data_IF_438372629803
#
_entry.id   IF_438372629803
#
_cell.length_a   1.000
_cell.length_b   1.000
_cell.length_c   1.000
_cell.angle_alpha   90.00
_cell.angle_beta   90.00
_cell.angle_gamma   90.00
#
_symmetry.space_group_name_H-M   'P 1'
#
loop_
_entity.id
_entity.type
_entity.pdbx_description
1 polymer ?
#
# COMPACT_ATOMS: atom_id res chain seq x y z
N UNK A 1 -65.78 61.81 14.41
CA UNK A 1 -65.20 62.67 13.78
C UNK A 1 -63.65 62.15 12.96
N UNK A 2 -63.77 62.14 11.95
CA UNK A 2 -63.19 62.79 10.83
C UNK A 2 -61.94 63.07 11.02
N UNK A 3 -60.70 62.64 10.21
CA UNK A 3 -60.55 62.23 8.86
C UNK A 3 -59.29 61.45 8.53
N UNK A 4 -58.96 60.89 7.62
CA UNK A 4 -58.80 60.72 6.54
C UNK A 4 -57.93 61.29 6.02
N UNK A 5 -56.93 60.38 5.47
CA UNK A 5 -55.69 60.40 4.13
C UNK A 5 -55.32 59.52 3.87
N UNK A 6 -55.21 59.04 2.30
CA UNK A 6 -54.67 58.03 1.94
C UNK A 6 -53.69 59.05 0.55
N UNK A 7 -52.49 58.55 0.84
CA UNK A 7 -51.38 58.36 -0.24
C UNK A 7 -50.68 57.00 -0.36
N UNK A 8 -51.02 56.30 -1.54
CA UNK A 8 -50.30 55.08 -2.14
C UNK A 8 -48.92 55.41 -2.40
N UNK A 9 -47.81 54.32 -2.32
CA UNK A 9 -46.79 54.33 -2.72
C UNK A 9 -45.96 53.14 -2.74
N UNK A 10 -45.52 52.62 -3.81
CA UNK A 10 -45.05 51.12 -3.86
C UNK A 10 -43.63 50.75 -3.41
N UNK A 11 -43.68 49.16 -3.40
CA UNK A 11 -42.34 48.61 -3.50
C UNK A 11 -41.79 48.44 -2.20
N UNK A 12 -41.52 47.65 -1.67
CA UNK A 12 -40.13 46.41 -1.56
C UNK A 12 -40.35 45.43 -0.70
N UNK A 13 -40.47 44.22 -0.25
CA UNK A 13 -40.20 42.96 0.61
C UNK A 13 -39.44 43.35 1.60
N UNK A 14 -39.31 42.14 2.29
CA UNK A 14 -38.50 42.42 3.91
C UNK A 14 -37.40 41.46 3.33
N UNK A 15 -36.49 42.33 3.77
CA UNK A 15 -34.74 41.94 3.43
C UNK A 15 -34.21 40.33 3.90
N UNK A 16 -33.97 39.73 2.74
CA UNK A 16 -33.17 38.41 2.89
C UNK A 16 -31.28 39.39 3.64
N UNK A 17 -32.00 38.51 4.63
CA UNK A 17 -30.33 37.94 5.07
C UNK A 17 -28.76 37.43 3.97
N UNK A 18 -28.34 37.52 3.62
CA UNK A 18 -27.26 37.11 2.74
C UNK A 18 -26.85 36.22 3.67
N UNK A 19 -26.94 34.60 2.87
CA UNK A 19 -26.00 33.82 3.21
C UNK A 19 -25.02 33.46 2.42
N UNK A 20 -23.39 33.97 2.70
CA UNK A 20 -22.41 33.60 1.86
C UNK A 20 -22.67 32.14 1.22
N UNK A 21 -23.07 32.44 -0.17
CA UNK A 21 -23.25 30.69 -1.09
C UNK A 21 -21.46 30.84 -0.96
N UNK A 22 -21.37 29.14 -0.70
CA UNK A 22 -20.15 28.34 -1.40
C UNK A 22 -19.89 28.47 -2.61
N UNK A 23 -18.97 29.10 -3.15
CA UNK A 23 -18.30 28.73 -4.77
C UNK A 23 -18.22 27.61 -5.22
N UNK A 24 -18.98 26.77 -6.33
CA UNK A 24 -18.65 25.68 -6.86
C UNK A 24 -16.92 25.47 -7.23
N UNK A 25 -16.55 24.39 -7.15
CA UNK A 25 -15.35 23.68 -7.43
C UNK A 25 -15.12 24.08 -8.90
N UNK A 26 -13.81 24.67 -9.14
CA UNK A 26 -14.10 24.69 -11.03
C UNK A 26 -13.46 23.18 -11.36
N UNK A 27 -14.12 23.17 -12.62
CA UNK A 27 -13.35 22.05 -13.10
C UNK A 27 -12.35 22.61 -14.25
N UNK A 28 -11.43 21.60 -14.71
CA UNK A 28 -10.22 21.82 -15.45
C UNK A 28 -10.50 21.80 -16.84
N UNK A 29 -10.55 22.83 -17.82
CA UNK A 29 -10.51 23.17 -19.34
C UNK A 29 -8.65 23.10 -19.23
N UNK A 30 -8.57 22.22 -20.08
CA UNK A 30 -6.91 22.28 -20.46
C UNK A 30 -6.19 23.59 -21.29
N UNK A 31 -5.31 23.78 -20.93
CA UNK A 31 -4.52 24.71 -21.62
C UNK A 31 -3.94 24.23 -23.23
N UNK A 32 -3.73 25.46 -23.70
CA UNK A 32 -3.65 25.14 -25.42
C UNK A 32 -1.56 24.88 -25.49
N UNK A 33 -0.97 24.07 -26.57
CA UNK A 33 0.14 23.62 -27.28
C UNK A 33 1.09 25.72 -27.47
N UNK A 34 2.21 25.37 -26.55
CA UNK A 34 3.21 26.19 -27.03
C UNK A 34 4.30 25.55 -27.73
N UNK A 35 4.45 25.92 -29.06
CA UNK A 35 5.41 25.66 -30.12
C UNK A 35 6.79 27.06 -29.66
N UNK A 36 8.08 26.45 -29.35
CA UNK A 36 9.16 27.35 -29.16
C UNK A 36 10.12 26.32 -29.92
N UNK A 37 11.25 26.69 -30.35
CA UNK A 37 12.28 26.00 -31.22
C UNK A 37 13.72 25.41 -30.67
N UNK A 38 13.39 24.21 -31.22
CA UNK A 38 14.57 23.34 -31.46
C UNK A 38 15.80 23.87 -31.79
N UNK A 39 16.72 23.98 -30.88
CA UNK A 39 18.42 24.02 -31.14
C UNK A 39 19.31 23.13 -31.17
N UNK A 40 20.62 22.92 -31.99
CA UNK A 40 21.06 21.50 -31.84
C UNK A 40 22.39 21.76 -31.25
N UNK A 41 22.30 21.18 -30.24
CA UNK A 41 23.91 20.99 -29.83
C UNK A 41 24.49 19.70 -29.89
N UNK A 42 25.59 18.99 -30.87
CA UNK A 42 26.20 18.38 -31.40
C UNK A 42 27.26 18.47 -29.87
N UNK A 43 27.32 17.08 -29.68
CA UNK A 43 28.05 16.85 -28.36
C UNK A 43 29.44 15.72 -29.43
N UNK A 44 30.80 16.91 -29.29
CA UNK A 44 31.93 16.29 -29.77
C UNK A 44 32.64 15.60 -28.27
N UNK A 45 32.95 14.16 -28.48
CA UNK A 45 33.68 13.15 -27.80
C UNK A 45 35.25 13.85 -27.36
N UNK A 46 36.06 13.51 -26.66
CA UNK A 46 37.18 14.04 -26.10
C UNK A 46 38.10 12.74 -26.43
N UNK A 47 39.31 12.42 -26.88
CA UNK A 47 40.16 11.37 -27.36
C UNK A 47 40.52 10.67 -26.34
N UNK A 48 40.54 9.70 -26.72
CA UNK A 48 40.78 8.20 -26.11
C UNK A 48 42.27 8.04 -25.72
N UNK A 49 42.55 8.22 -24.49
CA UNK A 49 44.20 7.87 -23.90
C UNK A 49 44.36 6.57 -23.93
N UNK A 50 45.27 5.76 -24.20
CA UNK A 50 45.82 4.57 -24.25
C UNK A 50 45.86 3.95 -22.99
N UNK A 51 45.72 3.04 -22.46
CA UNK A 51 45.94 1.59 -20.96
C UNK A 51 47.09 1.96 -20.62
N UNK A 52 46.99 2.40 -19.50
CA UNK A 52 48.21 2.38 -18.62
C UNK A 52 48.35 0.83 -18.31
N UNK A 53 49.76 0.71 -18.22
CA UNK A 53 50.56 -0.64 -17.50
C UNK A 53 49.74 -1.11 -15.95
N UNK A 54 49.39 -2.83 -16.19
CA UNK A 54 48.60 -2.97 -14.47
C UNK A 54 49.78 -3.69 -13.70
N UNK A 55 49.44 -3.63 -12.51
CA UNK A 55 50.01 -3.68 -11.12
C UNK A 55 50.52 -5.04 -11.37
N UNK A 56 51.90 -4.70 -10.76
CA UNK A 56 52.58 -6.52 -10.24
C UNK A 56 51.95 -6.96 -9.59
N UNK A 57 50.97 -8.12 -9.66
CA UNK A 57 50.71 -9.28 -8.94
C UNK A 57 49.15 -9.35 -9.28
N UNK A 58 48.71 -9.65 -10.58
CA UNK A 58 47.39 -10.16 -11.25
C UNK A 58 47.93 -11.32 -12.01
N UNK A 59 47.67 -12.51 -11.32
CA UNK A 59 47.87 -13.83 -12.11
C UNK A 59 46.25 -14.06 -12.96
N UNK A 60 46.04 -13.94 -14.44
CA UNK A 60 44.99 -14.00 -15.13
C UNK A 60 44.59 -15.62 -15.13
N UNK A 61 43.65 -16.14 -14.58
CA UNK A 61 43.38 -17.48 -13.98
C UNK A 61 42.99 -18.07 -15.73
N UNK A 62 43.73 -18.78 -16.54
CA UNK A 62 43.43 -19.38 -17.84
C UNK A 62 42.51 -20.51 -18.00
N UNK A 63 41.29 -20.12 -19.10
CA UNK A 63 40.04 -21.43 -18.91
C UNK A 63 40.44 -22.43 -19.65
N UNK A 64 41.53 -23.41 -19.38
CA UNK A 64 41.69 -24.78 -20.57
C UNK A 64 40.47 -24.99 -20.19
N UNK A 65 39.08 -25.61 -20.93
CA UNK A 65 38.70 -26.02 -21.41
C UNK A 65 38.82 -26.39 -22.56
N UNK A 66 39.06 -27.96 -23.18
CA UNK A 66 39.09 -28.32 -24.33
C UNK A 66 37.83 -28.40 -25.50
N UNK A 67 37.64 -28.15 -26.10
CA UNK A 67 37.13 -27.43 -27.90
C UNK A 67 37.34 -29.27 -27.91
N UNK A 68 35.60 -30.05 -27.31
CA UNK A 68 36.10 -31.39 -28.61
C UNK A 68 35.68 -30.79 -29.87
N UNK A 69 36.43 -30.40 -30.54
CA UNK A 69 36.20 -30.90 -32.43
C UNK A 69 35.55 -32.31 -33.05
N UNK A 70 34.54 -32.46 -33.41
CA UNK A 70 34.20 -32.99 -34.13
C UNK A 70 35.14 -33.53 -35.53
N UNK A 71 35.70 -34.77 -35.45
CA UNK A 71 36.71 -35.18 -36.80
C UNK A 71 37.09 -36.23 -36.48
N UNK A 72 37.46 -37.73 -35.79
CA UNK A 72 38.04 -38.31 -36.48
C UNK A 72 37.85 -40.16 -35.76
N UNK A 73 37.28 -40.62 -37.09
CA UNK A 73 37.73 -42.48 -36.58
C UNK A 73 38.49 -42.93 -36.10
N UNK A 74 38.14 -43.85 -35.04
CA UNK A 74 39.32 -44.60 -34.41
C UNK A 74 38.03 -45.86 -33.95
N UNK A 75 38.70 -47.35 -34.82
CA UNK A 75 38.01 -48.15 -33.83
C UNK A 75 38.32 -48.68 -32.60
N UNK A 76 37.48 -48.61 -31.62
CA UNK A 76 38.13 -49.28 -30.20
C UNK A 76 37.75 -51.17 -30.03
N UNK A 77 37.96 -51.38 -29.52
CA UNK A 77 37.89 -53.07 -29.21
C UNK A 77 36.57 -53.04 -28.52
N UNK A 78 35.90 -54.17 -28.74
CA UNK A 78 34.58 -54.65 -27.94
C UNK A 78 35.15 -55.52 -26.91
N UNK A 79 35.00 -54.63 -25.65
CA UNK A 79 34.69 -55.40 -24.12
C UNK A 79 33.81 -54.17 -23.34
N UNK A 80 32.37 -54.62 -23.14
CA UNK A 80 31.89 -53.88 -22.61
C UNK A 80 30.75 -54.74 -21.80
N UNK A 81 30.96 -54.43 -20.14
CA UNK A 81 30.09 -55.59 -19.43
C UNK A 81 28.92 -55.19 -19.60
N UNK A 82 28.08 -56.14 -20.04
CA UNK A 82 26.36 -55.58 -20.01
C UNK A 82 25.85 -56.24 -18.47
N UNK A 83 25.70 -54.72 -18.47
CA UNK A 83 24.91 -54.58 -16.89
C UNK A 83 23.65 -54.52 -17.36
N UNK A 84 22.60 -55.97 -16.91
CA UNK A 84 21.12 -55.63 -17.47
C UNK A 84 20.68 -54.57 -16.36
N UNK A 85 20.31 -53.50 -16.65
CA UNK A 85 19.45 -52.41 -15.85
C UNK A 85 17.80 -53.13 -15.82
N UNK A 86 17.97 -53.66 -14.52
CA UNK A 86 16.47 -54.10 -14.10
C UNK A 86 15.40 -52.68 -13.92
N UNK A 87 14.38 -52.45 -14.54
CA UNK A 87 13.83 -51.20 -14.34
C UNK A 87 13.25 -50.96 -12.76
N UNK A 88 13.91 -50.57 -12.19
CA UNK A 88 12.96 -50.31 -10.76
C UNK A 88 11.94 -49.20 -11.37
N UNK A 89 10.86 -50.04 -10.64
CA UNK A 89 9.92 -48.74 -10.84
C UNK A 89 9.88 -47.52 -10.01
N UNK A 90 9.77 -46.44 -11.20
CA UNK A 90 9.50 -44.87 -10.49
C UNK A 90 9.41 -45.19 -9.09
N UNK A 91 9.69 -45.11 -7.98
CA UNK A 91 9.14 -44.36 -7.08
C UNK A 91 8.39 -42.94 -7.44
N UNK A 92 7.28 -42.81 -7.88
CA UNK A 92 6.51 -41.66 -8.14
C UNK A 92 6.73 -40.67 -6.86
N UNK A 93 7.80 -39.76 -6.28
CA UNK A 93 7.52 -39.09 -5.44
C UNK A 93 5.88 -38.39 -5.31
N UNK A 94 5.30 -38.71 -4.34
CA UNK A 94 3.96 -38.27 -4.51
C UNK A 94 4.36 -36.62 -4.65
N UNK A 95 4.21 -35.83 -5.61
CA UNK A 95 3.87 -34.49 -5.73
C UNK A 95 3.98 -33.81 -4.48
N UNK A 96 5.58 -32.94 -4.18
CA UNK A 96 5.40 -32.51 -2.69
C UNK A 96 4.14 -31.76 -2.15
N UNK A 97 3.89 -32.57 -1.52
CA UNK A 97 2.30 -32.12 -0.58
C UNK A 97 3.33 -30.63 -0.29
N UNK A 98 2.96 -29.76 -0.68
CA UNK A 98 3.00 -28.21 -0.15
C UNK A 98 2.68 -28.28 1.37
N UNK A 99 3.59 -28.72 2.49
CA UNK A 99 3.20 -28.36 3.79
C UNK A 99 2.03 -27.51 3.97
N UNK A 100 0.30 -27.88 3.95
CA UNK A 100 -0.76 -26.74 3.31
C UNK A 100 -0.11 -25.54 4.00
N UNK A 101 -0.02 -24.49 3.21
CA UNK A 101 0.24 -23.09 3.69
C UNK A 101 -1.05 -23.06 5.53
N UNK A 102 -0.17 -22.30 6.11
CA UNK A 102 -1.04 -22.25 7.51
C UNK A 102 -1.92 -20.93 7.40
N UNK A 103 -3.11 -20.74 8.32
CA UNK A 103 -4.11 -19.92 7.69
C UNK A 103 -3.31 -18.46 7.71
N UNK A 104 -3.96 -17.87 6.89
CA UNK A 104 -4.08 -16.33 6.31
C UNK A 104 -4.90 -15.31 7.06
N UNK A 105 -4.23 -14.37 7.74
CA UNK A 105 -4.43 -13.49 8.20
C UNK A 105 -4.39 -12.02 7.68
N UNK A 106 -5.53 -11.23 7.97
CA UNK A 106 -5.04 -9.92 7.38
C UNK A 106 -6.05 -8.45 8.40
N UNK A 107 -4.99 -7.76 8.79
CA UNK A 107 -4.80 -6.64 9.76
C UNK A 107 -5.65 -5.41 8.61
N UNK A 108 -6.52 -4.60 9.35
CA UNK A 108 -7.24 -3.26 8.95
C UNK A 108 -6.28 -2.41 9.58
N UNK A 109 -6.29 -1.26 9.15
CA UNK A 109 -6.01 0.08 9.79
C UNK A 109 -5.46 0.25 11.44
N UNK A 110 -4.39 0.12 11.66
CA UNK A 110 -4.22 0.38 13.02
C UNK A 110 -4.32 2.11 14.03
N UNK A 111 -3.33 2.73 12.76
CA UNK A 111 -3.46 3.87 13.20
C UNK A 111 -2.79 4.41 14.68
N UNK A 112 -1.80 3.88 15.59
CA UNK A 112 -1.10 4.39 16.53
C UNK A 112 -2.21 3.42 17.99
N UNK A 113 -3.12 2.80 17.44
CA UNK A 113 -3.72 2.43 18.50
C UNK A 113 -3.56 0.66 19.33
N UNK A 114 -2.33 0.95 19.85
CA UNK A 114 -1.43 -0.11 19.75
C UNK A 114 -1.78 -1.25 20.56
N UNK A 115 -2.88 -0.89 21.72
CA UNK A 115 -3.72 -1.43 22.69
C UNK A 115 -4.53 -2.35 21.96
N UNK A 116 -5.73 -1.97 21.26
CA UNK A 116 -6.45 -2.73 20.59
C UNK A 116 -5.83 -3.66 19.60
N UNK A 117 -4.54 -3.05 18.90
CA UNK A 117 -3.83 -4.08 18.19
C UNK A 117 -3.28 -5.43 19.14
N UNK A 118 -3.00 -4.94 20.29
CA UNK A 118 -2.63 -6.37 21.07
C UNK A 118 -4.05 -7.09 21.48
N UNK A 119 -4.83 -6.34 21.62
CA UNK A 119 -6.24 -7.14 21.95
C UNK A 119 -6.95 -7.83 21.02
N UNK A 120 -6.79 -7.13 19.45
CA UNK A 120 -7.47 -8.16 18.26
C UNK A 120 -6.52 -8.86 17.87
N UNK A 121 -5.28 -9.04 17.94
CA UNK A 121 -4.34 -9.93 17.78
C UNK A 121 -4.50 -11.38 18.91
N UNK A 122 -4.53 -10.93 19.92
CA UNK A 122 -4.50 -12.49 20.86
C UNK A 122 -5.81 -12.44 21.32
N UNK A 123 -6.97 -12.31 20.51
CA UNK A 123 -8.47 -13.03 20.70
C UNK A 123 -8.28 -13.61 19.42
N UNK A 124 -7.53 -13.62 17.98
CA UNK A 124 -7.74 -15.00 17.14
C UNK A 124 -6.09 -15.58 17.47
N UNK A 125 -5.90 -15.89 18.39
CA UNK A 125 -4.45 -16.28 19.15
C UNK A 125 -3.32 -16.30 17.98
N UNK A 126 -3.20 -15.36 17.39
CA UNK A 126 -2.35 -14.89 17.06
C UNK A 126 -0.83 -14.50 17.64
N UNK A 127 -1.15 -13.79 19.05
CA UNK A 127 -0.16 -13.51 19.78
C UNK A 127 -0.13 -14.55 21.13
N UNK A 128 0.81 -14.40 22.19
CA UNK A 128 0.45 -14.79 23.12
C UNK A 128 0.18 -13.44 24.42
N UNK A 129 -0.38 -13.98 25.48
CA UNK A 129 -0.48 -12.90 26.76
C UNK A 129 0.74 -12.18 27.05
N UNK A 130 2.20 -12.43 26.44
CA UNK A 130 3.35 -11.71 26.54
C UNK A 130 3.50 -10.74 25.35
N UNK A 131 2.72 -11.20 24.54
CA UNK A 131 2.39 -10.29 22.81
C UNK A 131 3.86 -10.82 21.72
N UNK A 132 3.88 -12.26 21.97
CA UNK A 132 4.87 -12.68 21.50
C UNK A 132 4.11 -13.90 20.52
N UNK A 133 4.96 -14.00 19.22
CA UNK A 133 3.86 -14.94 18.07
C UNK A 133 4.15 -16.30 18.31
N UNK A 134 2.44 -16.53 18.32
CA UNK A 134 1.99 -17.89 18.98
C UNK A 134 0.82 -18.92 17.29
N UNK A 135 0.89 -18.60 16.94
CA UNK A 135 0.47 -19.02 15.85
C UNK A 135 1.18 -19.87 15.01
N UNK A 136 2.27 -20.25 15.05
CA UNK A 136 2.52 -21.20 14.29
C UNK A 136 3.36 -20.92 13.09
N UNK A 137 2.73 -21.77 12.19
CA UNK A 137 2.77 -21.50 10.87
C UNK A 137 1.84 -20.61 10.12
N UNK A 138 0.90 -19.78 10.56
CA UNK A 138 -0.07 -18.95 10.40
C UNK A 138 0.86 -17.74 9.29
N UNK A 139 -0.14 -17.17 8.42
CA UNK A 139 0.52 -16.06 7.86
C UNK A 139 -0.21 -14.60 7.78
N UNK A 140 0.22 -13.76 8.35
CA UNK A 140 -0.04 -12.79 8.78
C UNK A 140 -0.09 -11.43 7.92
N UNK A 141 -1.07 -10.70 7.38
CA UNK A 141 -0.55 -9.31 6.40
C UNK A 141 -0.99 -8.11 6.84
N UNK A 142 -0.64 -6.68 7.13
CA UNK A 142 -1.22 -5.76 7.75
C UNK A 142 -1.72 -4.76 6.27
N UNK A 143 -2.40 -4.05 6.11
CA UNK A 143 -2.85 -3.36 5.27
C UNK A 143 -2.45 -1.78 4.97
N UNK A 144 -1.65 -1.45 5.99
CA UNK A 144 -0.50 -0.36 5.99
C UNK A 144 -1.01 0.36 7.39
N UNK A 145 -1.09 1.88 7.09
CA UNK A 145 -1.42 2.69 7.98
C UNK A 145 -1.30 2.32 9.41
N UNK A 146 -0.09 2.41 10.09
CA UNK A 146 0.53 1.80 11.50
C UNK A 146 0.50 3.27 12.53
N UNK A 147 0.74 4.71 11.64
CA UNK A 147 0.85 5.45 12.46
C UNK A 147 -0.17 6.56 12.33
N UNK A 148 0.60 7.59 13.34
CA UNK A 148 -0.87 8.84 13.46
C UNK A 148 -2.22 8.76 13.89
N UNK A 149 -2.74 9.44 14.33
CA UNK A 149 -4.23 9.73 15.09
C UNK A 149 -4.04 8.86 16.69
N UNK A 150 -3.83 7.63 16.89
CA UNK A 150 -3.57 6.92 18.16
C UNK A 150 -2.27 7.59 19.03
N UNK A 151 -2.23 6.89 19.95
CA UNK A 151 -1.24 7.00 20.79
C UNK A 151 0.26 7.15 20.92
N UNK A 152 0.29 5.86 20.06
CA UNK A 152 2.22 5.06 19.58
C UNK A 152 2.27 4.29 18.76
N UNK A 153 2.30 5.10 17.59
CA UNK A 153 2.67 4.62 15.97
C UNK A 153 3.56 4.03 16.04
N UNK A 154 4.98 4.32 16.71
CA UNK A 154 6.25 3.89 16.23
C UNK A 154 6.34 2.78 17.56
N UNK A 155 5.17 2.35 18.71
CA UNK A 155 5.17 0.68 19.28
C UNK A 155 4.59 -0.04 18.36
N UNK A 156 3.73 0.22 17.19
CA UNK A 156 2.89 -0.55 16.37
C UNK A 156 3.77 -0.66 15.40
N UNK A 157 4.95 -0.14 14.63
CA UNK A 157 5.88 -0.39 13.60
C UNK A 157 6.98 -1.55 14.66
N UNK A 158 7.67 -1.50 15.76
CA UNK A 158 8.22 -1.89 16.72
C UNK A 158 7.55 -3.16 16.64
N UNK A 159 5.95 -3.29 17.01
CA UNK A 159 5.46 -5.00 17.20
C UNK A 159 5.78 -5.55 15.52
N UNK A 160 4.68 -4.99 14.45
CA UNK A 160 4.79 -5.50 13.27
C UNK A 160 6.41 -5.97 12.88
N UNK A 161 7.83 -5.09 13.20
CA UNK A 161 8.72 -5.57 13.03
C UNK A 161 8.97 -7.44 13.53
N UNK A 162 9.13 -6.72 15.03
CA UNK A 162 9.46 -8.62 16.01
C UNK A 162 8.35 -9.23 15.32
N UNK A 163 7.19 -8.96 15.13
CA UNK A 163 6.12 -10.12 14.85
C UNK A 163 6.54 -10.89 13.76
N UNK A 164 7.38 -10.13 12.38
CA UNK A 164 7.91 -10.53 11.12
C UNK A 164 8.85 -11.63 11.38
N UNK A 165 9.96 -11.28 12.59
CA UNK A 165 11.38 -12.12 12.57
C UNK A 165 10.31 -13.58 13.57
N UNK A 166 9.87 -13.36 14.25
CA UNK A 166 8.73 -14.27 15.67
C UNK A 166 8.51 -15.09 14.61
N UNK A 167 6.96 -14.97 13.46
CA UNK A 167 6.43 -15.95 12.63
C UNK A 167 7.30 -16.38 11.25
N UNK A 168 8.29 -16.06 11.13
CA UNK A 168 9.74 -16.78 10.10
C UNK A 168 10.15 -17.67 10.68
N UNK A 169 10.58 -17.47 12.42
CA UNK A 169 11.14 -18.19 12.83
C UNK A 169 10.33 -19.40 13.64
N UNK A 170 8.78 -19.58 13.52
CA UNK A 170 7.92 -20.18 13.84
C UNK A 170 7.25 -20.80 12.50
N UNK A 171 8.07 -20.93 11.34
CA UNK A 171 7.32 -21.42 10.12
C UNK A 171 6.85 -20.80 9.14
N UNK A 172 5.90 -19.58 9.61
CA UNK A 172 4.73 -18.93 9.27
C UNK A 172 5.37 -17.32 8.88
N UNK A 173 5.05 -16.52 8.48
CA UNK A 173 5.06 -15.11 8.04
C UNK A 173 4.20 -13.90 9.02
N UNK A 174 4.58 -12.56 9.09
CA UNK A 174 3.94 -11.62 9.04
C UNK A 174 4.45 -10.31 8.07
N UNK A 175 4.27 -10.22 7.25
CA UNK A 175 4.01 -8.98 6.43
C UNK A 175 3.42 -7.96 6.40
N UNK A 176 3.50 -6.59 5.93
CA UNK A 176 2.69 -5.57 5.88
C UNK A 176 2.87 -4.77 4.46
N UNK A 177 1.61 -3.90 4.35
CA UNK A 177 2.04 -3.29 3.15
C UNK A 177 2.12 -1.97 3.26
N UNK A 178 2.54 -0.67 2.48
CA UNK A 178 2.58 0.57 2.33
C UNK A 178 0.98 1.16 2.53
N UNK A 179 1.35 2.01 3.19
CA UNK A 179 0.04 2.75 3.48
C UNK A 179 0.45 4.67 2.96
N UNK A 180 -0.49 5.29 3.17
CA UNK A 180 -0.49 6.83 3.01
C UNK A 180 0.20 7.50 4.26
N UNK A 181 -0.30 6.89 4.89
CA UNK A 181 0.66 7.42 6.45
C UNK A 181 2.10 7.04 7.03
N UNK A 182 2.46 5.96 6.11
CA UNK A 182 3.85 5.59 6.27
C UNK A 182 4.80 6.46 5.26
N UNK A 183 3.92 6.79 4.23
CA UNK A 183 4.81 7.42 3.25
C UNK A 183 4.54 8.98 3.63
N UNK A 184 3.60 9.17 4.46
CA UNK A 184 3.48 10.79 4.79
C UNK A 184 4.74 10.55 6.03
N UNK A 185 4.83 10.03 7.26
CA UNK A 185 5.62 9.86 8.29
C UNK A 185 7.04 10.11 7.75
N UNK A 186 7.66 8.42 6.32
CA UNK A 186 8.57 9.12 6.02
C UNK A 186 9.01 9.97 5.66
N UNK A 187 8.05 10.93 4.70
CA UNK A 187 8.53 12.19 4.27
C UNK A 187 8.49 13.24 5.23
N UNK A 188 7.91 12.99 6.51
CA UNK A 188 7.92 14.27 7.35
C UNK A 188 9.39 14.30 7.91
N UNK A 189 10.29 13.47 8.02
CA UNK A 189 11.20 12.97 8.54
C UNK A 189 12.39 13.13 7.74
N UNK A 190 12.42 13.45 6.71
CA UNK A 190 13.30 12.65 5.40
C UNK A 190 13.08 14.52 4.88
N UNK A 191 12.09 15.64 4.80
CA UNK A 191 11.96 16.67 3.89
C UNK A 191 11.16 17.67 4.49
N UNK A 192 10.68 17.60 6.05
CA UNK A 192 10.06 18.65 7.06
C UNK A 192 9.38 19.80 6.34
N UNK A 193 10.08 20.73 6.61
CA UNK A 193 8.80 22.07 5.93
C UNK A 193 8.99 22.37 4.51
N UNK A 194 10.04 21.15 3.54
CA UNK A 194 10.52 21.41 2.43
C UNK A 194 8.98 21.40 1.43
N UNK A 195 8.80 22.67 0.86
CA UNK A 195 8.04 22.91 -0.28
C UNK A 195 7.84 21.48 -1.24
N UNK A 196 6.35 21.40 -1.45
CA UNK A 196 6.01 20.05 -2.47
C UNK A 196 4.65 20.99 -3.19
N UNK A 197 4.67 21.24 -4.36
CA UNK A 197 3.92 21.34 -5.02
C UNK A 197 2.54 20.65 -4.75
N UNK A 198 1.47 20.78 -4.26
CA UNK A 198 -0.38 20.45 -4.33
C UNK A 198 -1.19 20.56 -5.15
N UNK A 199 -2.15 20.34 -5.47
CA UNK A 199 -3.19 20.47 -6.45
C UNK A 199 -3.88 22.32 -5.92
N UNK A 200 -3.66 22.44 -4.54
CA UNK A 200 -4.11 23.33 -3.49
C UNK A 200 -3.19 24.56 -3.37
N UNK A 201 -1.97 24.60 -4.00
CA UNK A 201 -0.80 25.41 -3.46
C UNK A 201 0.19 24.73 -3.23
N UNK A 202 0.86 25.21 -2.37
CA UNK A 202 1.96 24.99 -1.81
C UNK A 202 1.77 24.25 -0.58
N UNK A 203 2.40 22.61 -0.43
CA UNK A 203 2.19 22.23 0.99
C UNK A 203 3.90 21.89 1.41
N UNK A 204 3.86 21.00 2.78
CA UNK A 204 5.17 20.51 3.18
C UNK A 204 4.66 19.16 4.00
N UNK A 205 5.61 18.23 3.69
CA UNK A 205 4.88 16.76 4.82
C UNK A 205 4.76 17.28 6.19
N UNK A 206 5.84 18.14 7.44
CA UNK A 206 5.31 17.83 8.54
C UNK A 206 4.22 18.69 8.50
N UNK A 207 3.76 19.70 7.91
CA UNK A 207 2.60 20.37 7.87
C UNK A 207 1.16 19.51 8.22
N UNK A 208 1.50 18.30 6.57
CA UNK A 208 0.15 17.93 6.72
C UNK A 208 0.00 16.36 7.17
N UNK A 209 1.61 16.05 7.89
CA UNK A 209 1.78 15.48 8.80
C UNK A 209 0.96 15.50 9.96
N UNK A 210 1.28 16.80 10.45
CA UNK A 210 0.51 17.22 11.98
C UNK A 210 -0.72 17.24 11.85
N UNK A 211 -1.32 17.81 10.55
CA UNK A 211 -3.02 17.79 10.61
C UNK A 211 -3.79 16.65 10.11
N UNK A 212 -2.87 15.50 9.87
CA UNK A 212 -3.32 13.79 9.63
C UNK A 212 -3.34 13.53 10.85
N UNK A 213 -2.87 13.80 11.98
CA UNK A 213 -2.94 13.22 13.68
C UNK A 213 -1.43 12.78 13.68
N UNK A 214 -0.23 13.41 13.25
CA UNK A 214 1.17 13.06 13.47
C UNK A 214 1.60 13.10 14.80
N UNK A 215 1.75 12.29 15.57
CA UNK A 215 2.17 12.31 16.89
C UNK A 215 3.53 12.62 17.47
N UNK A 216 3.93 13.68 17.86
CA UNK A 216 4.88 14.31 18.11
C UNK A 216 6.44 13.43 19.07
N UNK A 217 5.74 12.45 20.04
CA UNK A 217 6.21 11.40 20.81
C UNK A 217 6.73 10.37 19.39
N UNK A 218 6.29 10.28 18.78
CA UNK A 218 6.71 8.85 17.38
C UNK A 218 7.68 9.61 16.78
N UNK A 219 7.68 11.03 16.93
CA UNK A 219 8.23 11.77 15.33
C UNK A 219 9.87 11.36 16.23
N UNK A 220 9.80 11.52 17.39
CA UNK A 220 10.96 11.66 18.41
C UNK A 220 11.86 10.26 18.63
N UNK A 221 11.00 9.37 18.95
CA UNK A 221 11.14 8.22 19.06
C UNK A 221 11.98 7.74 17.53
N UNK A 222 11.44 8.16 16.28
CA UNK A 222 11.48 7.50 14.98
C UNK A 222 13.05 7.65 14.88
N UNK A 223 13.29 6.18 14.35
CA UNK A 223 14.87 5.97 14.38
C UNK A 223 15.07 5.28 13.01
N UNK A 224 16.24 5.16 12.42
CA UNK A 224 16.84 5.43 10.66
C UNK A 224 16.25 3.93 10.39
N UNK A 225 16.07 2.40 11.14
CA UNK A 225 15.62 1.24 10.85
C UNK A 225 14.43 1.27 10.99
N UNK A 226 13.52 2.00 11.47
CA UNK A 226 11.99 1.95 11.06
C UNK A 226 12.00 2.88 9.36
N UNK A 227 12.46 3.40 9.58
CA UNK A 227 12.53 4.32 7.84
C UNK A 227 12.58 3.17 7.09
N UNK A 228 14.01 3.17 7.16
CA UNK A 228 14.36 1.85 6.36
C UNK A 228 13.55 0.48 6.18
N UNK A 229 13.04 0.28 7.39
CA UNK A 229 11.95 -1.04 7.30
C UNK A 229 10.71 -0.16 6.49
N UNK A 230 10.06 0.74 6.93
CA UNK A 230 8.82 1.05 6.32
C UNK A 230 9.23 1.47 4.84
N UNK A 231 9.76 2.42 4.58
CA UNK A 231 10.68 2.64 2.77
C UNK A 231 10.91 0.85 1.75
N UNK A 232 10.85 -0.36 2.77
CA UNK A 232 10.78 -1.59 1.81
C UNK A 232 9.75 -2.33 1.66
N UNK A 233 8.40 -1.64 2.30
CA UNK A 233 7.21 -2.35 2.01
C UNK A 233 6.84 -2.76 0.78
N UNK A 234 5.40 -3.43 0.69
CA UNK A 234 5.04 -3.52 -0.50
C UNK A 234 4.35 -2.92 -0.95
N UNK A 235 3.87 -2.49 -1.78
CA UNK A 235 2.32 -1.69 -2.32
C UNK A 235 1.36 -2.16 -2.66
N UNK A 236 1.71 -3.72 -2.63
CA UNK A 236 0.43 -4.85 -3.20
C UNK A 236 0.97 -6.20 -2.80
N UNK A 237 0.23 -7.48 -2.47
CA UNK A 237 0.42 -8.64 -3.07
C UNK A 237 -0.43 -9.68 -3.40
N UNK A 238 -0.10 -10.91 -3.52
CA UNK A 238 -1.24 -11.30 -3.80
C UNK A 238 -1.41 -13.02 -3.20
N UNK A 239 -2.33 -13.22 -2.24
CA UNK A 239 -1.97 -14.35 -1.11
C UNK A 239 -3.35 -15.01 -1.28
N UNK A 240 -3.37 -16.50 -1.13
CA UNK A 240 -5.02 -17.33 -1.04
C UNK A 240 -5.54 -16.71 -2.68
N UNK A 241 -5.50 -16.37 -3.60
CA UNK A 241 -6.13 -15.38 -4.61
C UNK A 241 -6.64 -14.40 -4.13
N UNK A 242 -6.45 -13.53 -3.14
CA UNK A 242 -6.63 -12.04 -2.49
C UNK A 242 -5.83 -11.37 -3.46
N UNK A 243 -6.06 -10.15 -3.47
CA UNK A 243 -5.33 -9.34 -3.88
C UNK A 243 -5.51 -8.39 -2.89
N UNK A 244 -4.27 -8.05 -2.42
CA UNK A 244 -4.01 -7.12 -0.85
C UNK A 244 -3.27 -5.68 -1.39
N UNK A 245 -4.46 -4.77 -1.16
CA UNK A 245 -3.94 -3.33 -1.41
C UNK A 245 -4.17 -2.32 -0.42
N UNK A 246 -3.75 -1.44 -0.43
CA UNK A 246 -4.28 -0.07 1.17
C UNK A 246 -5.41 0.20 0.60
N UNK A 247 -5.71 0.97 -0.55
CA UNK A 247 -6.86 1.78 -0.47
C UNK A 247 -7.30 0.76 -1.51
N UNK A 248 -8.91 1.89 -1.90
CA UNK A 248 -9.66 1.01 -2.98
C UNK A 248 -9.37 2.19 -4.08
N UNK A 249 -8.48 1.97 -4.72
CA UNK A 249 -8.27 2.87 -5.60
C UNK A 249 -7.65 2.49 -7.33
N UNK A 250 -8.12 2.62 -7.72
CA UNK A 250 -7.06 2.21 -9.63
C UNK A 250 -5.86 2.46 -10.02
N UNK A 251 -5.87 3.96 -8.81
CA UNK A 251 -4.39 4.57 -9.06
C UNK A 251 -2.68 3.56 -9.13
N UNK A 252 -3.15 2.63 -8.54
CA UNK A 252 -2.32 1.36 -8.92
C UNK A 252 -1.44 0.91 -10.56
N UNK A 253 -2.92 1.01 -11.44
CA UNK A 253 -2.83 0.55 -12.82
C UNK A 253 -1.47 1.93 -13.36
N UNK A 254 -0.90 3.00 -12.46
CA UNK A 254 -0.47 3.98 -12.72
C UNK A 254 1.22 3.80 -13.23
N UNK A 255 1.46 2.50 -12.10
CA UNK A 255 2.77 1.95 -11.72
C UNK A 255 3.31 1.27 -11.87
N UNK A 256 2.33 0.74 -12.91
CA UNK A 256 3.04 -0.70 -13.84
C UNK A 256 2.05 -1.95 -14.11
N UNK A 257 2.02 -3.25 -14.77
CA UNK A 257 1.18 -3.72 -15.39
C UNK A 257 1.26 -4.65 -14.75
N UNK A 258 2.46 -5.47 -12.96
CA UNK A 258 1.86 -6.53 -12.87
C UNK A 258 2.40 -6.04 -11.31
N UNK A 259 2.42 -7.04 -10.11
CA UNK A 259 2.48 -6.62 -9.04
C UNK A 259 3.83 -6.16 -8.52
N UNK A 260 4.65 -7.36 -9.31
CA UNK A 260 6.55 -6.78 -9.13
C UNK A 260 7.19 -4.99 -9.99
N UNK A 261 6.17 -4.64 -10.87
CA UNK A 261 6.53 -3.40 -11.32
C UNK A 261 5.87 -2.76 -10.18
N UNK A 262 4.59 -2.63 -9.68
CA UNK A 262 4.03 -1.12 -9.62
C UNK A 262 5.39 -1.52 -7.87
N UNK A 263 5.48 -2.51 -7.00
CA UNK A 263 6.13 -2.76 -6.05
C UNK A 263 7.89 -1.92 -6.36
N UNK A 264 8.01 -2.09 -7.28
CA UNK A 264 9.48 -1.87 -7.65
C UNK A 264 9.62 -0.67 -7.80
N UNK A 265 8.61 0.05 -8.67
CA UNK A 265 8.06 1.27 -9.38
C UNK A 265 8.10 2.37 -7.87
N UNK A 266 7.42 1.77 -6.81
CA UNK A 266 7.18 2.80 -5.71
C UNK A 266 8.37 2.44 -4.92
N UNK A 267 9.11 1.75 -4.54
CA UNK A 267 10.61 1.21 -4.30
C UNK A 267 11.45 2.30 -4.79
N UNK A 268 11.23 2.05 -6.10
CA UNK A 268 12.50 2.75 -6.48
C UNK A 268 12.49 4.93 -6.61
N UNK A 269 10.90 4.92 -6.34
CA UNK A 269 10.82 6.42 -6.33
C UNK A 269 10.68 6.69 -4.77
N UNK A 270 10.63 5.98 -3.77
CA UNK A 270 11.22 6.30 -2.41
C UNK A 270 12.87 6.43 -2.28
N UNK A 271 13.54 5.34 -2.93
CA UNK A 271 15.16 5.45 -2.76
C UNK A 271 15.52 7.01 -3.67
N UNK A 272 14.98 7.38 -4.84
CA UNK A 272 15.65 8.40 -5.27
C UNK A 272 15.10 9.85 -4.52
N UNK A 273 14.48 9.69 -3.01
CA UNK A 273 14.61 10.69 -2.21
C UNK A 273 14.35 11.89 -2.57
N UNK A 274 13.10 11.91 -3.43
CA UNK A 274 12.62 13.34 -4.26
C UNK A 274 11.68 14.11 -3.67
N UNK A 275 11.19 15.15 -3.08
CA UNK A 275 9.82 15.16 -2.15
C UNK A 275 8.61 15.23 -3.43
N UNK A 276 8.50 16.08 -4.47
CA UNK A 276 7.67 16.09 -4.65
C UNK A 276 6.82 14.23 -5.70
N UNK A 277 8.27 13.58 -5.70
CA UNK A 277 7.68 12.47 -6.24
C UNK A 277 7.00 11.33 -4.90
N UNK A 278 7.53 11.37 -3.65
CA UNK A 278 7.16 11.06 -2.49
C UNK A 278 5.71 11.85 -2.36
N UNK A 279 5.43 12.81 -2.53
CA UNK A 279 4.01 13.33 -2.23
C UNK A 279 3.38 12.88 -3.16
N UNK A 280 3.81 12.81 -4.80
CA UNK A 280 2.49 12.28 -5.40
C UNK A 280 2.64 10.73 -4.96
N UNK A 281 3.29 9.92 -4.68
CA UNK A 281 2.84 8.80 -3.95
C UNK A 281 2.11 8.99 -2.90
N UNK A 282 2.19 9.93 -1.84
CA UNK A 282 1.01 9.66 -0.83
C UNK A 282 -0.10 10.59 -1.52
N UNK A 283 -0.07 11.02 -2.29
CA UNK A 283 -1.66 11.46 -2.75
C UNK A 283 -1.98 10.30 -3.16
N UNK A 284 -1.57 9.48 -4.19
CA UNK A 284 -2.11 8.68 -4.99
C UNK A 284 -2.62 6.86 -4.04
N UNK A 285 -1.70 7.38 -2.74
CA UNK A 285 -2.25 5.93 -1.70
C UNK A 285 -3.79 6.35 -1.01
N UNK A 286 -3.72 8.02 -0.49
CA UNK A 286 -4.86 8.90 -0.61
C UNK A 286 -6.17 8.83 -1.20
N UNK A 287 -5.88 8.26 -2.73
CA UNK A 287 -7.02 8.18 -3.47
C UNK A 287 -8.24 6.92 -3.11
N UNK A 288 -9.28 7.42 -3.00
CA UNK A 288 -10.45 6.27 -2.41
C UNK A 288 -12.03 6.42 -3.32
N UNK A 289 -12.80 5.08 -2.72
CA UNK A 289 -14.05 5.26 -3.28
C UNK A 289 -14.16 4.63 -4.54
N UNK A 290 -12.92 4.63 -5.45
CA UNK A 290 -12.94 3.54 -7.01
C UNK A 290 -14.20 2.64 -7.24
N UNK A 291 -14.31 2.09 -5.76
CA UNK A 291 -14.99 0.44 -5.59
C UNK A 291 -16.49 0.48 -5.16
N UNK A 292 -16.80 2.44 -4.61
CA UNK A 292 -17.79 2.34 -4.05
C UNK A 292 -19.35 2.42 -5.00
N UNK A 293 -18.87 2.84 -5.71
CA UNK A 293 -20.53 3.23 -6.90
C UNK A 293 -20.64 1.89 -7.53
N UNK A 294 -22.06 1.47 -7.69
CA UNK A 294 -22.71 0.00 -7.36
C UNK A 294 -22.65 -0.23 -9.30
N UNK A 295 -22.23 0.38 -10.59
CA UNK A 295 -22.53 0.04 -11.24
C UNK A 295 -20.69 -0.29 -11.97
N UNK A 296 -20.23 0.80 -11.77
CA UNK A 296 -18.93 1.21 -11.96
C UNK A 296 -17.42 0.85 -10.87
N UNK A 297 -18.20 0.35 -9.91
CA UNK A 297 -17.17 -0.38 -8.79
C UNK A 297 -16.68 -1.15 -9.24
N UNK A 298 -17.50 -2.58 -9.17
CA UNK A 298 -17.08 -3.96 -10.07
C UNK A 298 -16.37 -3.65 -11.04
N UNK A 299 -16.56 -2.80 -11.75
CA UNK A 299 -15.28 -2.33 -13.21
C UNK A 299 -13.99 -2.18 -12.83
N UNK A 300 -13.98 -1.09 -11.86
CA UNK A 300 -12.85 -0.96 -11.29
C UNK A 300 -12.21 -1.88 -10.68
N UNK A 301 -13.08 -2.97 -9.81
CA UNK A 301 -12.42 -3.86 -8.90
C UNK A 301 -11.51 -4.87 -10.01
N UNK A 302 -12.78 -5.44 -11.17
CA UNK A 302 -12.35 -6.17 -12.25
C UNK A 302 -11.26 -6.03 -12.81
N UNK A 303 -10.79 -4.79 -13.25
CA UNK A 303 -9.71 -4.34 -13.92
C UNK A 303 -8.45 -4.19 -13.44
N UNK A 304 -8.31 -3.79 -11.94
CA UNK A 304 -7.15 -4.44 -10.97
C UNK A 304 -7.37 -5.80 -10.97
N UNK A 305 -8.16 -6.82 -10.68
CA UNK A 305 -8.22 -7.91 -10.87
C UNK A 305 -7.61 -8.67 -12.43
N UNK A 306 -7.85 -8.10 -13.40
CA UNK A 306 -7.38 -8.71 -14.36
C UNK A 306 -5.76 -8.57 -15.05
N UNK A 307 -5.61 -7.32 -14.07
CA UNK A 307 -4.03 -6.90 -14.27
C UNK A 307 -3.08 -7.58 -13.43
N UNK A 308 -3.35 -7.85 -12.34
CA UNK A 308 -2.72 -8.01 -10.89
C UNK A 308 -2.91 -8.99 -10.51
N UNK A 309 -4.25 -10.09 -11.26
CA UNK A 309 -4.65 -11.91 -10.57
C UNK A 309 -5.44 -11.41 -9.38
N UNK A 310 -5.83 -12.73 -9.18
CA UNK A 310 -6.75 -12.69 -7.72
C UNK A 310 -8.45 -13.05 -8.23
N UNK A 311 -9.19 -13.04 -7.22
CA UNK A 311 -10.75 -13.34 -7.62
C UNK A 311 -11.71 -12.88 -6.43
N UNK A 312 -10.57 -11.51 -5.77
CA UNK A 312 -10.97 -10.47 -4.71
C UNK A 312 -9.77 -10.16 -4.10
N UNK A 313 -10.26 -8.18 -3.98
CA UNK A 313 -9.19 -7.10 -3.43
C UNK A 313 -9.79 -7.15 -1.82
N UNK A 314 -8.78 -7.38 -1.25
CA UNK A 314 -8.78 -6.72 0.08
C UNK A 314 -8.24 -5.66 0.74
N UNK A 315 -8.87 -4.33 1.06
CA UNK A 315 -8.15 -3.14 1.09
C UNK A 315 -8.35 -2.45 2.69
N UNK A 316 -7.66 -1.63 3.39
CA UNK A 316 -7.57 -0.71 4.46
C UNK A 316 -8.44 0.37 3.83
N UNK A 317 -7.79 1.50 4.32
CA UNK A 317 -7.79 3.14 4.14
C UNK A 317 -8.77 3.63 4.08
N UNK A 318 -10.12 3.18 3.84
CA UNK A 318 -11.44 3.56 3.43
C UNK A 318 -12.08 3.12 4.46
N UNK A 319 -12.21 3.84 5.55
CA UNK A 319 -13.16 3.18 6.89
C UNK A 319 -15.11 2.73 6.23
N UNK A 320 -15.01 1.53 6.72
CA UNK A 320 -16.86 1.12 6.77
C UNK A 320 -17.34 2.10 6.96
N UNK A 321 -17.12 2.50 8.17
CA UNK A 321 -18.15 3.44 8.61
C UNK A 321 -18.75 4.85 6.97
N UNK A 322 -17.49 5.19 6.79
CA UNK A 322 -17.58 6.05 5.06
C UNK A 322 -17.97 5.84 4.17
N UNK A 323 -17.57 4.57 4.01
CA UNK A 323 -18.51 3.07 2.61
C UNK A 323 -19.88 3.25 2.84
N UNK A 324 -20.43 2.65 4.00
CA UNK A 324 -21.92 2.73 4.14
C UNK A 324 -22.85 3.78 4.54
N UNK A 325 -22.17 5.27 4.57
CA UNK A 325 -22.49 6.69 4.64
C UNK A 325 -22.77 6.50 6.26
N UNK A 326 -22.87 6.01 7.11
CA UNK A 326 -22.89 5.75 8.53
C UNK A 326 -22.26 7.34 8.92
N UNK A 327 -21.42 7.78 8.55
CA UNK A 327 -21.22 9.39 9.47
C UNK A 327 -21.70 10.59 9.32
N UNK A 328 -22.52 10.84 10.49
CA UNK A 328 -23.15 11.66 10.42
C UNK A 328 -22.51 13.43 9.68
N UNK A 329 -23.89 13.86 9.36
CA UNK A 329 -23.51 15.04 8.96
C UNK A 329 -23.50 15.67 10.13
N UNK A 330 -22.55 17.04 10.09
CA UNK A 330 -21.92 18.07 11.60
C UNK A 330 -23.44 18.81 11.88
N UNK A 331 -24.47 18.72 11.61
CA UNK A 331 -25.69 19.25 11.60
C UNK A 331 -26.90 18.54 12.23
N UNK A 332 -26.13 17.31 12.55
CA UNK A 332 -27.42 16.29 13.27
C UNK A 332 -27.48 16.79 14.70
N UNK A 333 -28.27 17.26 15.64
CA UNK A 333 -28.85 17.53 16.93
C UNK A 333 -28.23 16.21 17.34
N UNK A 334 -27.76 16.25 18.58
CA UNK A 334 -27.34 14.95 19.38
C UNK A 334 -27.92 14.61 20.32
N UNK A 335 -28.81 13.58 19.66
CA UNK A 335 -29.85 12.71 20.15
C UNK A 335 -29.44 11.00 19.78
N UNK A 336 -28.81 10.96 19.29
CA UNK A 336 -28.33 9.38 18.55
C UNK A 336 -26.84 9.22 19.13
N UNK A 337 -26.93 7.73 19.52
CA UNK A 337 -26.03 7.50 20.98
C UNK A 337 -25.14 6.61 20.37
N UNK A 338 -24.61 6.78 18.86
CA UNK A 338 -24.45 4.92 17.99
C UNK A 338 -23.47 5.39 17.19
N UNK A 339 -22.25 4.81 17.88
CA UNK A 339 -20.88 4.48 16.76
C UNK A 339 -21.47 3.37 15.79
N UNK A 340 -20.41 4.03 14.62
CA UNK A 340 -21.24 3.04 13.52
C UNK A 340 -20.95 1.62 13.99
N UNK A 341 -21.58 0.34 14.38
CA UNK A 341 -21.65 -0.69 14.25
C UNK A 341 -20.76 -1.76 13.27
N UNK A 342 -19.69 -1.30 13.11
CA UNK A 342 -18.76 -2.07 12.73
C UNK A 342 -18.71 -3.56 13.28
N UNK A 343 -19.52 -4.61 12.77
CA UNK A 343 -19.11 -5.92 13.36
C UNK A 343 -18.44 -7.08 12.85
N UNK A 344 -17.47 -6.32 11.60
CA UNK A 344 -16.98 -7.08 10.64
C UNK A 344 -16.49 -6.45 9.37
N UNK A 345 -15.18 -7.19 8.84
CA UNK A 345 -15.28 -6.81 7.11
C UNK A 345 -16.33 -6.33 6.67
N UNK A 346 -16.61 -5.71 5.62
CA UNK A 346 -17.55 -4.78 4.75
C UNK A 346 -17.21 -6.05 3.04
N UNK A 347 -17.86 -6.53 2.70
CA UNK A 347 -18.04 -7.14 1.58
C UNK A 347 -19.15 -6.25 0.32
N UNK A 348 -18.56 -6.06 -0.75
CA UNK A 348 -18.90 -4.74 -1.56
C UNK A 348 -18.38 -5.48 -2.99
N UNK A 349 -19.13 -4.43 -3.82
CA UNK A 349 -18.46 -4.39 -5.28
C UNK A 349 -19.30 -5.78 -6.02
N UNK A 350 -20.42 -5.73 -6.01
CA UNK A 350 -20.85 -7.48 -6.13
C UNK A 350 -19.96 -9.14 -5.48
N UNK A 351 -18.98 -8.44 -4.34
CA UNK A 351 -18.48 -9.54 -3.46
C UNK A 351 -17.04 -9.70 -3.82
N UNK A 352 -16.61 -8.70 -5.02
CA UNK A 352 -15.20 -8.68 -5.14
C UNK A 352 -14.58 -7.55 -3.98
N UNK A 353 -14.39 -6.87 -3.66
CA UNK A 353 -13.81 -6.18 -2.58
C UNK A 353 -14.73 -5.90 -1.08
N UNK A 354 -13.47 -6.63 -0.61
CA UNK A 354 -13.40 -6.58 1.33
C UNK A 354 -12.54 -5.47 1.99
N UNK A 355 -13.37 -4.64 2.60
CA UNK A 355 -13.06 -3.42 3.20
C UNK A 355 -12.26 -3.89 4.59
N UNK A 356 -11.71 -3.57 5.21
CA UNK A 356 -10.93 -4.16 6.41
C UNK A 356 -10.58 -2.89 7.56
N UNK A 357 -10.86 -1.63 7.24
CA UNK A 357 -10.75 -0.81 8.05
C UNK A 357 -11.93 -0.35 8.50
N UNK A 358 -11.72 -0.87 9.76
CA UNK A 358 -12.99 -0.77 10.77
C UNK A 358 -13.23 0.05 11.70
N UNK A 359 -12.92 1.40 10.77
CA UNK A 359 -12.56 2.58 11.67
C UNK A 359 -12.04 3.11 13.53
N UNK A 360 -11.42 2.07 13.53
CA UNK A 360 -10.78 2.07 14.96
C UNK A 360 -10.55 3.84 15.24
N UNK A 361 -9.89 5.17 14.43
CA UNK A 361 -9.99 6.15 14.86
C UNK A 361 -11.41 7.28 14.84
N UNK A 362 -12.85 6.06 14.71
CA UNK A 362 -13.74 6.50 14.92
C UNK A 362 -14.58 5.62 15.31
N UNK A 363 -14.38 5.27 16.76
CA UNK A 363 -15.00 4.32 17.92
C UNK A 363 -14.77 3.31 17.31
N UNK A 364 -14.97 2.93 15.99
CA UNK A 364 -15.11 1.93 15.21
C UNK A 364 -14.11 0.48 16.00
N UNK A 365 -13.90 -0.71 15.57
CA UNK A 365 -13.28 -1.90 15.93
C UNK A 365 -11.72 -2.24 14.41
N UNK A 366 -10.87 -2.24 15.01
CA UNK A 366 -9.87 -2.75 14.79
C UNK A 366 -9.50 -4.68 14.28
N UNK A 367 -9.61 -4.99 13.02
CA UNK A 367 -10.36 -6.29 12.53
C UNK A 367 -8.82 -6.55 12.57
N UNK A 368 -9.25 -7.93 12.60
CA UNK A 368 -8.20 -9.18 12.35
C UNK A 368 -9.02 -10.03 12.05
N UNK A 369 -8.87 -10.42 10.48
CA UNK A 369 -9.85 -11.80 10.45
C UNK A 369 -8.35 -13.04 9.74
N UNK A 370 -9.55 -14.10 9.12
CA UNK A 370 -9.00 -15.04 8.73
C UNK A 370 -9.44 -14.92 7.30
N UNK A 371 -8.43 -15.45 6.38
CA UNK A 371 -9.29 -15.55 5.22
C UNK A 371 -8.84 -17.37 4.48
N UNK A 372 -9.93 -17.37 3.31
CA UNK A 372 -11.10 -16.76 2.96
C UNK A 372 -12.23 -16.55 4.08
N UNK A 373 -12.95 -15.97 4.01
CA UNK A 373 -14.42 -15.68 4.96
C UNK A 373 -14.57 -16.66 4.94
N UNK A 374 -15.55 -17.68 5.93
CA UNK A 374 -16.09 -18.60 6.06
C UNK A 374 -17.45 -17.76 5.30
N UNK A 375 -18.20 -19.04 4.01
CA UNK A 375 -19.63 -18.67 3.78
C UNK A 375 -21.04 -18.67 4.61
#
# INVERSE_FOLDING_TARGET
MVEGSMTQGAGQGPAARHTAGIPPFPGYAAPPAASGPVSPYAQSAPPVQPPMDAPDGYTPTARDLPVIGHSARRTLPQDVPTVELTPLADPHPPAPQHPALGPLYVVGDVHGYLDELYEALQAEGLIDETGHWAAGNARLWFLGDFTDRGPDGVGVIDLVMRLSAEAAAAGGYCKALMGNHELLIIGAKRFADTPVNSGAGTASFQAAWLLNGGQRSDMERLEDHHLQWMSRLDAMAKEDGHLLVHSDTTAYLEFGDSIEDVNDAITEALQRNDPDEVWDLFRKFTKRFAFRDEAAGPMAVRELLDTYGGGRIVHGHSPIPYLLGEVGTEDADAEDDGAPLVSGPHLYADGLALAMDGGVTMAGKLLVVQLPLAD
#
